data_IF_554651844104
#
_entry.id   IF_554651844104
#
_cell.length_a   1.000
_cell.length_b   1.000
_cell.length_c   1.000
_cell.angle_alpha   90.00
_cell.angle_beta   90.00
_cell.angle_gamma   90.00
#
_symmetry.space_group_name_H-M   'P 1'
#
loop_
_entity.id
_entity.type
_entity.pdbx_description
1 polymer ?
#
# COMPACT_ATOMS: atom_id res chain seq x y z
N UNK A 1 35.91 23.42 1.03
CA UNK A 1 34.39 23.92 1.71
C UNK A 1 34.84 24.64 3.26
N UNK A 2 34.02 25.66 3.37
CA UNK A 2 33.69 26.27 4.98
C UNK A 2 32.98 25.27 5.88
N UNK A 3 33.13 25.39 7.20
CA UNK A 3 32.06 24.77 7.93
C UNK A 3 30.55 24.88 7.57
N UNK A 4 30.37 26.61 7.59
CA UNK A 4 28.97 26.54 6.93
C UNK A 4 28.47 26.02 5.68
N UNK A 5 29.50 26.05 4.61
CA UNK A 5 28.94 25.36 3.59
C UNK A 5 28.54 23.80 3.31
N UNK A 6 29.36 23.23 4.80
CA UNK A 6 29.18 21.92 5.38
C UNK A 6 28.02 21.54 5.56
N UNK A 7 27.83 22.76 6.91
CA UNK A 7 26.48 22.36 7.48
C UNK A 7 25.33 22.78 6.58
N UNK A 8 25.42 23.76 5.80
CA UNK A 8 24.19 23.82 4.71
C UNK A 8 23.69 22.55 3.76
N UNK A 9 25.00 21.89 3.53
CA UNK A 9 24.81 21.02 2.31
C UNK A 9 24.11 19.83 3.61
N UNK A 10 25.07 19.57 4.19
CA UNK A 10 24.01 18.56 5.46
C UNK A 10 22.68 18.88 5.51
N UNK A 11 22.07 20.09 5.94
CA UNK A 11 20.82 20.49 6.20
C UNK A 11 19.79 20.25 4.70
N UNK A 12 20.24 20.12 3.56
CA UNK A 12 19.82 20.37 2.37
C UNK A 12 19.45 18.77 1.83
N UNK A 13 20.43 18.15 2.75
CA UNK A 13 20.55 16.46 2.05
C UNK A 13 19.12 16.12 3.57
N UNK A 14 19.04 16.44 5.16
CA UNK A 14 17.95 16.31 5.75
C UNK A 14 17.34 15.97 4.83
N UNK A 15 16.94 17.67 4.29
CA UNK A 15 15.13 18.18 4.40
C UNK A 15 14.80 16.93 2.57
N UNK A 16 16.10 17.04 1.58
CA UNK A 16 15.51 15.87 0.94
C UNK A 16 15.43 14.13 1.30
N UNK A 17 15.85 13.62 2.64
CA UNK A 17 15.95 12.53 3.15
C UNK A 17 14.01 12.53 3.50
N UNK A 18 13.88 13.64 3.99
CA UNK A 18 12.29 13.88 4.70
C UNK A 18 11.70 13.42 3.70
N UNK A 19 11.61 14.44 2.37
CA UNK A 19 11.09 14.71 1.07
C UNK A 19 10.76 12.87 0.85
N UNK A 20 11.88 12.37 0.47
CA UNK A 20 11.77 11.05 0.24
C UNK A 20 11.28 10.43 0.90
N UNK A 21 11.13 10.27 2.17
CA UNK A 21 10.45 9.16 3.36
C UNK A 21 9.15 9.61 3.17
N UNK A 22 8.34 10.46 3.19
CA UNK A 22 7.14 11.11 2.89
C UNK A 22 6.71 10.59 1.27
N UNK A 23 7.05 10.70 0.75
CA UNK A 23 6.56 10.27 -0.52
C UNK A 23 6.45 8.46 -0.41
N UNK A 24 7.96 7.65 0.21
CA UNK A 24 7.45 6.57 0.64
C UNK A 24 6.90 6.12 1.40
N UNK A 25 6.32 6.70 2.26
CA UNK A 25 5.23 6.49 2.91
C UNK A 25 3.87 6.83 2.86
N UNK A 26 3.41 8.05 1.92
CA UNK A 26 2.13 7.70 0.54
C UNK A 26 1.99 6.12 -0.10
N UNK A 27 3.38 5.80 -0.63
CA UNK A 27 3.38 4.89 -1.62
C UNK A 27 3.07 3.66 -0.17
N UNK A 28 3.61 3.60 0.60
CA UNK A 28 3.17 2.01 1.46
C UNK A 28 1.66 2.60 1.72
N UNK A 29 1.36 3.49 1.95
CA UNK A 29 -0.49 3.36 2.61
C UNK A 29 -1.05 3.29 1.14
N UNK A 30 -0.66 3.41 0.07
CA UNK A 30 -1.08 2.86 -0.95
C UNK A 30 -1.32 1.56 -1.59
N UNK A 31 -0.54 1.01 -1.34
CA UNK A 31 -0.14 -0.63 -1.49
C UNK A 31 -0.94 -1.41 -0.20
N UNK A 32 -0.88 -0.29 1.42
CA UNK A 32 -1.58 -1.18 2.08
C UNK A 32 -3.00 -0.92 1.86
N UNK A 33 -3.88 0.21 1.14
CA UNK A 33 -4.97 0.11 0.67
C UNK A 33 -5.32 -0.98 -0.06
N UNK A 34 -4.41 -1.09 -1.52
CA UNK A 34 -4.90 -2.18 -2.43
C UNK A 34 -4.57 -3.28 -1.60
N UNK A 35 -4.21 -3.97 -0.81
CA UNK A 35 -3.87 -5.27 -0.11
C UNK A 35 -5.53 -5.03 0.67
N UNK A 36 -5.74 -4.27 1.62
CA UNK A 36 -7.34 -4.33 2.08
C UNK A 36 -8.29 -4.68 0.84
N UNK A 37 -8.20 -3.94 -0.28
CA UNK A 37 -9.16 -3.94 -1.23
C UNK A 37 -9.83 -5.54 -1.49
N UNK A 38 -8.15 -5.95 -1.57
CA UNK A 38 -8.34 -7.59 -2.30
C UNK A 38 -8.30 -8.36 -1.50
N UNK A 39 -8.17 -7.80 -0.02
CA UNK A 39 -8.40 -8.93 1.01
C UNK A 39 -9.87 -9.29 1.55
N UNK A 40 -10.50 -7.60 0.79
CA UNK A 40 -12.01 -7.58 0.74
C UNK A 40 -12.83 -8.68 0.09
N UNK A 41 -11.91 -8.47 -1.31
CA UNK A 41 -12.92 -9.20 -2.21
C UNK A 41 -12.69 -10.35 -2.55
N UNK A 42 -11.31 -11.08 -1.72
CA UNK A 42 -11.44 -12.61 -1.41
C UNK A 42 -12.10 -13.14 -0.74
N UNK A 43 -12.47 -12.69 0.88
CA UNK A 43 -13.47 -13.19 1.39
C UNK A 43 -14.62 -12.82 1.24
N UNK A 44 -15.25 -12.38 0.58
CA UNK A 44 -16.79 -12.05 -0.26
C UNK A 44 -16.42 -13.28 -1.04
N UNK A 45 -15.78 -13.50 -2.48
CA UNK A 45 -15.99 -14.86 -3.00
C UNK A 45 -16.01 -15.77 -2.29
N UNK A 46 -15.22 -15.90 -0.93
CA UNK A 46 -15.06 -17.38 -0.51
C UNK A 46 -16.05 -17.44 0.40
N UNK A 47 -17.07 -16.37 0.87
CA UNK A 47 -18.06 -16.54 1.71
C UNK A 47 -19.53 -16.62 0.67
N UNK A 48 -19.15 -16.11 -0.71
CA UNK A 48 -20.50 -16.94 -1.55
C UNK A 48 -20.27 -17.95 -2.25
N UNK A 49 -19.57 -18.77 -2.40
CA UNK A 49 -18.77 -20.12 -3.00
C UNK A 49 -18.85 -21.13 -1.25
N UNK A 50 -19.49 -20.69 -0.53
CA UNK A 50 -19.10 -21.40 0.80
C UNK A 50 -20.57 -21.71 1.45
N UNK A 51 -21.52 -22.22 0.18
CA UNK A 51 -22.98 -22.27 0.64
C UNK A 51 -23.33 -23.34 -0.67
N UNK A 52 -24.95 -23.84 -0.37
CA UNK A 52 -25.45 -24.59 -1.58
C UNK A 52 -26.38 -23.13 -1.66
N UNK A 53 -26.71 -22.57 -0.78
CA UNK A 53 -28.21 -21.19 -1.89
C UNK A 53 -27.67 -19.84 -1.81
N UNK A 54 -28.61 -19.25 -2.17
CA UNK A 54 -28.44 -18.00 -2.37
C UNK A 54 -28.28 -17.33 -0.95
N UNK A 55 -27.46 -15.94 -1.38
CA UNK A 55 -26.92 -14.89 -0.05
C UNK A 55 -27.76 -13.62 -0.35
N UNK A 56 -28.21 -13.55 0.90
CA UNK A 56 -28.73 -11.97 1.18
C UNK A 56 -27.46 -11.48 0.96
N UNK A 57 -27.50 -10.06 0.46
CA UNK A 57 -26.62 -9.07 0.49
C UNK A 57 -27.16 -7.53 0.63
N UNK A 58 -26.44 -6.79 0.87
CA UNK A 58 -26.78 -5.25 0.73
C UNK A 58 -26.08 -4.70 -0.19
N UNK A 59 -26.65 -4.33 -1.21
CA UNK A 59 -26.15 -3.15 -2.21
C UNK A 59 -26.33 -1.59 -2.29
N UNK A 60 -25.22 -1.24 -2.53
CA UNK A 60 -25.26 0.19 -2.11
C UNK A 60 -25.43 1.11 -3.32
N UNK A 61 -26.41 1.86 -3.17
CA UNK A 61 -27.06 3.11 -3.82
C UNK A 61 -26.57 4.35 -4.11
N UNK A 62 -25.64 4.62 -3.41
CA UNK A 62 -25.19 5.31 -3.01
C UNK A 62 -26.05 6.79 -1.64
N UNK A 63 -25.16 7.72 -1.39
CA UNK A 63 -25.85 8.84 0.03
C UNK A 63 -26.20 8.00 0.95
N UNK A 64 -25.02 6.72 1.33
CA UNK A 64 -25.19 5.71 2.62
C UNK A 64 -26.81 4.53 2.60
N UNK A 65 -27.10 4.77 1.65
CA UNK A 65 -28.28 4.11 1.56
C UNK A 65 -27.64 2.74 0.85
N UNK A 66 -28.26 1.52 1.16
CA UNK A 66 -28.14 0.57 1.01
C UNK A 66 -29.76 -0.59 0.14
N UNK A 67 -29.70 -1.28 -0.37
CA UNK A 67 -30.79 -1.99 -0.79
C UNK A 67 -30.46 -3.69 -0.80
N UNK A 68 -31.90 -4.53 -0.21
CA UNK A 68 -31.37 -5.66 0.06
C UNK A 68 -31.02 -6.65 -1.51
N UNK A 69 -30.70 -7.12 -1.81
CA UNK A 69 -30.18 -8.34 -2.66
C UNK A 69 -30.18 -9.58 -2.25
N UNK A 70 -30.53 -10.17 -3.58
CA UNK A 70 -29.60 -11.73 -2.86
C UNK A 70 -28.74 -12.36 -4.27
N UNK A 71 -27.61 -12.22 -3.85
CA UNK A 71 -26.24 -13.15 -4.83
C UNK A 71 -26.90 -14.62 -5.07
N UNK A 72 -26.82 -14.59 -6.29
CA UNK A 72 -26.93 -16.04 -7.10
C UNK A 72 -25.44 -17.06 -6.91
N UNK A 73 -25.72 -17.80 -6.55
CA UNK A 73 -24.45 -18.76 -6.57
C UNK A 73 -24.02 -19.05 -7.48
N UNK A 74 -23.00 -18.61 -8.22
CA UNK A 74 -22.07 -19.07 -9.73
C UNK A 74 -21.18 -19.15 -9.53
N UNK A 75 -20.30 -19.81 -9.95
CA UNK A 75 -19.09 -20.38 -10.28
C UNK A 75 -17.77 -19.74 -10.87
N UNK A 76 -19.09 -18.72 -11.14
CA UNK A 76 -17.67 -17.61 -12.26
C UNK A 76 -17.67 -16.19 -11.92
N UNK A 77 -17.14 -15.76 -12.17
CA UNK A 77 -17.33 -13.91 -11.90
C UNK A 77 -16.84 -13.48 -12.79
N UNK A 78 -16.75 -12.02 -13.07
CA UNK A 78 -16.16 -11.32 -13.96
C UNK A 78 -15.16 -10.40 -12.49
N UNK A 79 -14.19 -10.59 -13.89
CA UNK A 79 -12.77 -10.29 -13.28
C UNK A 79 -12.05 -9.20 -14.14
N UNK A 80 -11.31 -7.82 -13.69
CA UNK A 80 -10.84 -7.09 -14.40
C UNK A 80 -8.84 -7.43 -14.39
N UNK A 81 -8.71 -7.75 -15.79
CA UNK A 81 -7.02 -8.07 -15.97
C UNK A 81 -5.89 -7.40 -16.22
N UNK A 82 -6.69 -6.10 -16.58
CA UNK A 82 -6.31 -4.85 -16.31
C UNK A 82 -6.64 -4.23 -17.46
N UNK A 83 -6.22 -2.88 -17.83
CA UNK A 83 -6.77 -1.81 -18.42
C UNK A 83 -8.00 -1.62 -18.71
N UNK A 84 -9.29 -2.24 -17.73
CA UNK A 84 -10.24 -2.09 -17.97
C UNK A 84 -11.04 -3.06 -18.92
N UNK A 85 -10.03 -3.90 -19.03
CA UNK A 85 -10.96 -5.22 -20.00
C UNK A 85 -11.20 -6.26 -19.02
N UNK A 86 -12.56 -6.63 -18.72
CA UNK A 86 -13.15 -7.48 -17.75
C UNK A 86 -13.23 -9.04 -18.95
N UNK A 87 -12.71 -9.86 -17.76
CA UNK A 87 -13.25 -11.13 -18.35
C UNK A 87 -13.91 -11.83 -17.83
N UNK A 88 -15.06 -13.31 -17.98
CA UNK A 88 -15.37 -14.28 -17.23
C UNK A 88 -14.51 -15.40 -16.41
N UNK A 89 -14.32 -15.44 -14.93
CA UNK A 89 -13.61 -16.66 -14.66
C UNK A 89 -13.79 -17.29 -13.64
N UNK A 90 -13.72 -18.48 -13.56
CA UNK A 90 -14.34 -19.50 -12.45
C UNK A 90 -13.73 -18.83 -10.93
N UNK A 91 -14.76 -18.81 -10.22
CA UNK A 91 -14.62 -18.36 -8.89
C UNK A 91 -13.16 -18.74 -8.20
N UNK A 92 -12.98 -19.87 -8.49
CA UNK A 92 -11.58 -20.52 -7.55
C UNK A 92 -10.31 -20.02 -8.30
N UNK A 93 -10.41 -19.88 -9.70
CA UNK A 93 -9.16 -18.84 -10.55
C UNK A 93 -9.02 -17.53 -9.92
N UNK A 94 -10.05 -16.66 -9.23
CA UNK A 94 -10.33 -15.45 -9.39
C UNK A 94 -9.71 -15.28 -7.62
N UNK A 95 -9.76 -16.70 -6.96
CA UNK A 95 -9.21 -15.90 -5.44
C UNK A 95 -7.82 -16.41 -5.57
N UNK A 96 -7.51 -17.52 -6.56
CA UNK A 96 -5.95 -17.57 -6.67
C UNK A 96 -5.42 -16.48 -7.19
N UNK A 97 -5.73 -15.81 -8.04
CA UNK A 97 -5.33 -14.58 -8.89
C UNK A 97 -5.35 -13.55 -7.58
N UNK A 98 -6.50 -13.39 -6.99
CA UNK A 98 -6.51 -11.82 -5.91
C UNK A 98 -5.09 -12.50 -5.14
N UNK A 99 -5.20 -13.35 -4.65
CA UNK A 99 -3.71 -13.90 -3.54
C UNK A 99 -2.96 -13.86 -4.09
N UNK A 100 -2.67 -13.92 -5.46
CA UNK A 100 -0.83 -13.65 -6.26
C UNK A 100 -1.19 -12.59 -5.77
N UNK A 101 -1.98 -11.61 -6.07
CA UNK A 101 -1.85 -9.84 -6.25
C UNK A 101 -1.30 -9.46 -4.81
N UNK A 102 -2.19 -9.74 -3.99
CA UNK A 102 -1.90 -9.51 -2.69
C UNK A 102 -0.63 -9.86 -1.87
N UNK A 103 0.28 -11.25 -2.45
CA UNK A 103 1.46 -11.71 -2.38
C UNK A 103 2.30 -10.70 -2.65
N UNK A 104 2.06 -10.56 -4.05
CA UNK A 104 3.19 -9.19 -4.87
C UNK A 104 2.97 -7.97 -3.97
N UNK A 105 1.80 -7.60 -3.39
CA UNK A 105 1.74 -6.22 -2.80
C UNK A 105 1.96 -6.18 -1.84
N UNK A 106 2.28 -6.97 -1.02
CA UNK A 106 3.17 -7.27 0.14
C UNK A 106 4.61 -7.58 0.18
N UNK A 107 5.04 -8.35 -0.68
CA UNK A 107 6.61 -7.89 -1.28
C UNK A 107 6.65 -6.69 -1.49
N UNK A 108 6.26 -5.76 -2.37
CA UNK A 108 6.18 -4.39 -2.89
C UNK A 108 6.34 -3.40 -1.14
N UNK A 109 5.56 -3.56 -0.52
CA UNK A 109 5.41 -2.89 0.92
C UNK A 109 6.65 -3.29 1.53
N UNK A 110 7.19 -4.68 1.79
CA UNK A 110 8.86 -4.73 2.71
C UNK A 110 9.32 -4.11 1.93
N UNK A 111 9.37 -3.88 0.65
CA UNK A 111 10.28 -3.45 0.43
C UNK A 111 10.60 -1.83 0.19
N UNK A 112 9.56 -1.45 0.56
CA UNK A 112 9.20 0.17 0.32
C UNK A 112 9.50 0.36 2.06
N UNK A 113 8.90 -0.62 2.91
CA UNK A 113 9.48 -0.18 4.21
C UNK A 113 11.04 -0.81 4.69
N UNK A 114 12.22 -1.06 4.22
CA UNK A 114 12.81 -1.24 3.91
C UNK A 114 13.92 0.07 3.62
N UNK A 115 13.05 0.53 2.08
CA UNK A 115 13.89 1.54 1.66
C UNK A 115 13.78 2.49 2.66
N UNK A 116 12.43 2.69 3.18
CA UNK A 116 12.01 4.13 4.48
C UNK A 116 13.48 4.00 6.04
N UNK A 117 13.05 2.79 6.03
CA UNK A 117 14.70 2.46 7.09
C UNK A 117 15.84 3.15 6.88
N UNK A 118 16.09 2.32 5.53
CA UNK A 118 17.51 3.08 5.05
C UNK A 118 17.62 3.92 5.14
N UNK A 119 16.59 5.03 4.67
CA UNK A 119 16.64 6.55 4.37
C UNK A 119 17.17 7.21 5.85
N UNK A 120 15.99 6.84 6.88
CA UNK A 120 15.68 7.26 8.22
C UNK A 120 17.42 6.72 8.40
N UNK A 121 17.83 5.70 8.69
CA UNK A 121 19.61 5.54 9.17
C UNK A 121 20.75 6.64 8.81
N UNK A 122 20.55 6.90 6.92
CA UNK A 122 21.10 7.72 6.54
C UNK A 122 21.00 8.94 7.06
N UNK A 123 19.80 9.59 7.42
CA UNK A 123 19.27 11.07 7.41
C UNK A 123 19.87 10.77 9.31
N UNK A 124 19.64 10.23 9.90
CA UNK A 124 20.42 9.91 11.02
C UNK A 124 21.69 10.05 11.16
N UNK A 125 22.62 9.34 10.24
CA UNK A 125 24.06 9.94 10.69
C UNK A 125 24.25 11.55 10.00
N UNK A 126 23.75 11.94 9.27
CA UNK A 126 23.72 12.87 8.15
C UNK A 126 23.51 14.15 9.77
N UNK A 127 22.54 13.68 10.67
CA UNK A 127 22.15 14.83 11.41
C UNK A 127 22.89 14.88 12.54
N UNK A 128 23.46 13.74 12.74
CA UNK A 128 24.43 13.49 13.69
C UNK A 128 25.90 14.56 13.59
N UNK A 129 26.02 14.08 11.90
CA UNK A 129 27.26 15.48 11.59
C UNK A 129 27.10 16.35 11.65
N UNK A 130 25.90 17.33 11.35
CA UNK A 130 25.31 18.02 11.71
C UNK A 130 25.18 19.02 12.76
N UNK A 131 25.29 18.19 13.72
CA UNK A 131 24.99 18.53 15.22
C UNK A 131 26.53 18.94 15.69
N UNK A 132 27.32 17.68 15.25
CA UNK A 132 28.79 17.79 15.58
C UNK A 132 29.48 19.58 15.18
N UNK A 133 29.06 19.42 13.99
CA UNK A 133 29.59 20.69 13.37
C UNK A 133 28.90 22.41 14.27
N UNK A 134 27.69 22.24 14.57
CA UNK A 134 26.50 22.98 15.43
C UNK A 134 27.60 23.35 16.85
N UNK A 135 28.25 22.26 17.48
CA UNK A 135 28.83 21.84 18.68
C UNK A 135 29.61 22.55 18.50
N UNK A 136 30.33 22.01 17.61
CA UNK A 136 32.23 22.95 17.41
C UNK A 136 31.96 24.23 17.12
N UNK A 137 30.95 24.47 16.54
CA UNK A 137 31.32 26.03 16.02
C UNK A 137 31.00 26.79 17.56
N UNK A 138 29.87 26.11 18.12
CA UNK A 138 29.83 26.96 19.86
C UNK A 138 30.93 27.09 21.01
N UNK A 139 31.96 26.02 20.38
CA UNK A 139 33.24 26.13 21.28
C UNK A 139 34.13 27.03 20.59
#
# INVERSE_FOLDING_TARGET
>A
MTKEEELQSYLYAIEQYKEQISSLEMQFSYVQNAILDYSRAKITLENLNNGDKEVDVLFPIGGGTYVDAQAKKTSTVLFDVGAGIVIEKPSEDAIKKIQERIEDLQRTQERIASMIQQIQSEASEISEKAQRLVNEAKK
#
